data_IF_895281770296
#
_entry.id   IF_895281770296
#
_cell.length_a   1.000
_cell.length_b   1.000
_cell.length_c   1.000
_cell.angle_alpha   90.00
_cell.angle_beta   90.00
_cell.angle_gamma   90.00
#
_symmetry.space_group_name_H-M   'P 1'
#
loop_
_entity.id
_entity.type
_entity.pdbx_description
1 polymer ?
#
# COMPACT_ATOMS: atom_id res chain seq x y z
N UNK A 1 45.61 -22.77 49.82
CA UNK A 1 45.72 -21.74 50.40
C UNK A 1 46.18 -21.02 48.67
N UNK A 2 45.85 -19.72 48.63
CA UNK A 2 46.24 -18.73 47.52
C UNK A 2 45.32 -19.45 45.76
N UNK A 3 44.71 -18.52 45.75
CA UNK A 3 44.55 -17.93 44.37
C UNK A 3 45.37 -17.71 43.37
N UNK A 4 45.22 -17.22 42.00
CA UNK A 4 45.24 -16.27 41.41
C UNK A 4 45.09 -16.58 39.65
N UNK A 5 44.13 -15.70 39.55
CA UNK A 5 42.86 -15.49 38.04
C UNK A 5 44.28 -15.02 36.99
N UNK A 6 43.54 -15.54 35.91
CA UNK A 6 43.57 -14.77 34.67
C UNK A 6 43.80 -15.42 33.76
N UNK A 7 43.24 -15.65 32.29
CA UNK A 7 42.20 -14.56 31.92
C UNK A 7 41.62 -14.87 30.37
N UNK A 8 40.79 -14.22 29.86
CA UNK A 8 40.32 -13.81 28.56
C UNK A 8 39.95 -15.05 27.53
N UNK A 9 39.10 -14.48 27.25
CA UNK A 9 38.26 -14.55 25.58
C UNK A 9 38.52 -16.18 25.08
N UNK A 10 37.41 -16.51 24.92
CA UNK A 10 36.37 -17.42 23.89
C UNK A 10 34.75 -17.66 23.72
N UNK A 11 34.66 -16.39 23.99
CA UNK A 11 32.56 -16.34 23.31
C UNK A 11 33.21 -15.89 21.83
N UNK A 12 33.11 -17.25 20.81
CA UNK A 12 33.69 -17.30 19.84
C UNK A 12 32.21 -17.99 19.22
N UNK A 13 31.22 -17.67 18.63
CA UNK A 13 30.51 -18.58 18.35
C UNK A 13 28.77 -18.46 18.78
N UNK A 14 28.07 -17.23 18.83
CA UNK A 14 27.05 -16.73 18.89
C UNK A 14 26.99 -16.33 17.40
N UNK A 15 27.46 -16.17 16.40
CA UNK A 15 27.06 -14.80 15.30
C UNK A 15 25.90 -16.02 14.26
N UNK A 16 24.95 -15.72 14.25
CA UNK A 16 23.98 -15.76 13.40
C UNK A 16 22.97 -17.39 13.52
N UNK A 17 22.18 -17.44 14.48
CA UNK A 17 21.20 -17.82 14.71
C UNK A 17 20.22 -17.66 13.72
N UNK A 18 20.45 -17.46 12.52
CA UNK A 18 19.12 -17.20 11.49
C UNK A 18 18.12 -18.31 11.96
N UNK A 19 16.92 -17.79 12.26
CA UNK A 19 15.95 -18.36 13.29
C UNK A 19 15.19 -18.46 11.99
N UNK A 20 14.84 -18.46 10.63
CA UNK A 20 14.48 -18.45 9.48
C UNK A 20 14.95 -20.16 9.08
N UNK A 21 13.80 -21.16 9.00
CA UNK A 21 14.22 -22.78 9.02
C UNK A 21 14.56 -22.23 7.64
N UNK A 22 15.77 -23.27 7.32
CA UNK A 22 16.45 -23.41 5.72
C UNK A 22 15.18 -23.84 4.85
N UNK A 23 15.19 -22.82 4.18
CA UNK A 23 14.30 -23.51 2.96
C UNK A 23 12.91 -22.81 2.76
N UNK A 24 12.43 -21.85 3.59
CA UNK A 24 11.26 -21.12 3.45
C UNK A 24 11.25 -20.59 2.51
N UNK A 25 10.41 -20.09 1.57
CA UNK A 25 10.69 -18.84 0.78
C UNK A 25 10.76 -17.62 1.53
N UNK A 26 11.47 -17.00 1.50
CA UNK A 26 11.69 -15.57 2.41
C UNK A 26 10.07 -14.71 2.25
N UNK A 27 9.66 -14.84 0.98
CA UNK A 27 8.11 -13.95 0.76
C UNK A 27 7.48 -14.26 2.02
N UNK A 28 7.07 -15.81 2.19
CA UNK A 28 6.72 -16.63 3.34
C UNK A 28 6.81 -16.02 4.66
N UNK A 29 8.39 -15.26 4.93
CA UNK A 29 8.62 -14.87 6.47
C UNK A 29 8.07 -13.07 6.28
N UNK A 30 7.55 -12.79 5.15
CA UNK A 30 7.56 -11.14 5.03
C UNK A 30 6.20 -11.03 5.03
N UNK A 31 5.23 -11.80 4.40
CA UNK A 31 4.04 -11.07 4.48
C UNK A 31 3.22 -11.91 4.97
N UNK A 32 2.29 -11.52 6.53
CA UNK A 32 1.69 -11.99 7.27
C UNK A 32 0.69 -13.21 6.57
N UNK A 33 -0.20 -14.17 7.06
CA UNK A 33 -1.17 -14.99 6.61
C UNK A 33 -2.59 -14.08 6.74
N UNK A 34 -2.58 -13.31 6.33
CA UNK A 34 -3.76 -12.56 6.08
C UNK A 34 -4.81 -13.28 5.25
N UNK A 35 -5.77 -13.46 5.18
CA UNK A 35 -6.28 -14.75 4.40
C UNK A 35 -7.07 -13.51 3.04
N UNK A 36 -6.89 -12.58 3.22
CA UNK A 36 -7.69 -11.72 2.45
C UNK A 36 -6.92 -10.95 1.41
N UNK A 37 -5.41 -10.32 2.42
CA UNK A 37 -4.46 -9.83 1.30
C UNK A 37 -3.39 -10.73 0.96
N UNK A 38 -3.07 -12.13 1.41
CA UNK A 38 -1.70 -12.53 1.56
C UNK A 38 -1.65 -13.44 -0.21
N UNK A 39 -2.74 -14.13 -1.17
CA UNK A 39 -2.34 -14.29 -2.25
C UNK A 39 -2.01 -12.98 -3.09
N UNK A 40 -2.49 -11.69 -2.85
CA UNK A 40 -2.44 -10.24 -3.91
C UNK A 40 -0.95 -10.04 -3.53
N UNK A 41 -0.57 -10.18 -2.63
CA UNK A 41 0.48 -9.73 -2.51
C UNK A 41 1.76 -10.97 -2.75
N UNK A 42 1.30 -11.53 -2.89
CA UNK A 42 2.45 -12.93 -3.28
C UNK A 42 2.55 -12.70 -5.32
N UNK A 43 1.39 -12.52 -5.34
CA UNK A 43 1.19 -11.61 -6.83
C UNK A 43 2.03 -10.43 -7.15
N UNK A 44 1.47 -9.57 -6.32
CA UNK A 44 2.34 -8.00 -6.06
C UNK A 44 3.89 -8.37 -6.60
N UNK A 45 4.12 -9.04 -5.07
CA UNK A 45 6.20 -9.41 -5.09
C UNK A 45 6.37 -9.81 -6.55
N UNK A 46 5.67 -11.21 -7.21
CA UNK A 46 6.25 -11.26 -8.57
C UNK A 46 6.36 -10.32 -9.82
N UNK A 47 5.60 -9.18 -9.33
CA UNK A 47 5.69 -8.18 -10.39
C UNK A 47 6.11 -6.66 -10.32
N UNK A 48 6.58 -6.72 -8.94
CA UNK A 48 7.14 -5.64 -8.61
C UNK A 48 9.01 -5.56 -9.16
N UNK A 49 9.36 -6.62 -9.62
CA UNK A 49 10.54 -7.29 -10.25
C UNK A 49 11.51 -7.16 -9.44
N UNK A 50 12.65 -6.98 -9.26
CA UNK A 50 14.08 -7.06 -8.71
C UNK A 50 14.80 -5.94 -7.83
N UNK A 51 14.12 -4.77 -9.12
CA UNK A 51 14.35 -3.09 -8.29
C UNK A 51 13.38 -2.99 -7.82
N UNK A 52 12.47 -3.62 -7.43
CA UNK A 52 11.14 -2.45 -6.76
C UNK A 52 10.54 -1.83 -8.27
N UNK A 53 9.13 -1.49 -8.10
CA UNK A 53 8.82 -0.83 -8.40
C UNK A 53 7.89 0.52 -7.71
N UNK A 54 7.24 1.37 -8.50
CA UNK A 54 6.54 2.69 -7.54
C UNK A 54 5.02 2.19 -8.00
N UNK A 55 4.50 2.10 -6.69
CA UNK A 55 2.98 1.85 -6.16
C UNK A 55 2.58 2.91 -5.61
N UNK A 56 1.06 3.16 -6.44
CA UNK A 56 0.22 3.90 -5.47
C UNK A 56 -0.93 2.53 -5.04
N UNK A 57 -1.37 2.91 -3.95
CA UNK A 57 -2.30 2.31 -3.25
C UNK A 57 -3.63 2.96 -2.81
N UNK A 58 -4.91 2.40 -2.70
CA UNK A 58 -6.14 3.03 -1.63
C UNK A 58 -6.74 1.49 -1.51
N UNK A 59 -7.97 1.68 -0.61
CA UNK A 59 -8.27 1.04 0.39
C UNK A 59 -8.26 0.76 1.44
N UNK A 60 -8.28 -0.16 2.26
CA UNK A 60 -7.66 -0.79 3.77
C UNK A 60 -6.28 0.23 3.83
N UNK A 61 -5.81 0.36 4.87
CA UNK A 61 -4.45 1.55 5.39
C UNK A 61 -3.65 0.54 5.72
N UNK A 62 -2.86 -0.70 5.01
CA UNK A 62 -1.66 -1.50 5.46
C UNK A 62 -0.78 -1.85 4.08
N UNK A 63 -0.11 -0.03 4.28
CA UNK A 63 0.84 0.18 3.04
C UNK A 63 2.26 -0.80 3.08
N UNK A 64 2.20 -0.85 4.44
CA UNK A 64 3.87 -2.00 4.90
C UNK A 64 3.63 -2.62 4.20
N UNK A 65 3.26 -3.86 3.98
CA UNK A 65 3.23 -5.15 2.87
C UNK A 65 3.27 -4.92 1.25
N UNK A 66 3.04 -3.30 1.05
CA UNK A 66 3.14 -3.03 -0.34
C UNK A 66 4.95 -2.71 -0.71
N UNK A 67 5.36 -2.56 0.39
CA UNK A 67 6.86 -2.15 0.03
C UNK A 67 7.59 -3.32 -0.10
N UNK A 68 7.26 -4.96 -0.11
CA UNK A 68 7.78 -5.91 -0.57
C UNK A 68 9.09 -6.31 -0.11
N UNK A 69 9.25 -7.36 0.14
CA UNK A 69 10.62 -8.07 0.63
C UNK A 69 12.17 -7.16 0.17
N UNK A 70 12.62 -6.92 1.32
CA UNK A 70 13.61 -5.53 1.14
C UNK A 70 13.29 -4.46 1.12
N UNK A 71 12.11 -4.28 1.09
CA UNK A 71 11.38 -2.52 1.28
C UNK A 71 11.85 -2.08 -0.18
N UNK A 72 11.77 -2.76 -1.20
CA UNK A 72 12.24 -2.04 -2.35
C UNK A 72 11.38 -1.52 -3.65
N UNK A 73 10.33 -1.37 -2.97
CA UNK A 73 9.12 -1.05 -3.58
C UNK A 73 9.13 0.50 -3.00
N UNK A 74 8.68 1.55 -3.90
CA UNK A 74 8.50 2.54 -3.57
C UNK A 74 6.56 3.33 -3.36
N UNK A 75 6.17 3.06 -2.46
CA UNK A 75 4.65 3.25 -1.74
C UNK A 75 4.76 4.71 -1.71
N UNK A 76 3.03 5.28 -2.51
CA UNK A 76 2.41 5.84 -2.73
C UNK A 76 1.21 6.31 -2.31
N UNK A 77 0.82 6.86 -0.83
CA UNK A 77 -0.82 7.94 -1.47
C UNK A 77 -1.04 8.48 -2.69
N UNK A 78 -1.65 8.48 -3.19
CA UNK A 78 -1.74 9.76 -4.44
C UNK A 78 -3.49 9.93 -4.56
N UNK A 79 -3.21 11.28 -4.07
CA UNK A 79 -4.64 12.70 -3.98
C UNK A 79 -5.40 12.05 -5.48
N UNK A 80 -6.76 12.12 -4.73
CA UNK A 80 -7.63 11.88 -5.79
C UNK A 80 -7.78 12.87 -6.25
N UNK A 81 -7.88 14.36 -6.21
CA UNK A 81 -8.36 15.53 -6.92
C UNK A 81 -6.72 16.21 -7.41
N UNK A 82 -7.05 17.45 -7.39
CA UNK A 82 -6.23 18.79 -8.17
C UNK A 82 -5.04 18.90 -7.02
N UNK A 83 -5.32 18.60 -6.02
CA UNK A 83 -4.16 18.94 -5.12
C UNK A 83 -3.28 17.80 -4.91
N UNK A 84 -1.91 17.84 -5.60
CA UNK A 84 -1.19 16.52 -5.50
C UNK A 84 0.13 16.19 -4.53
N UNK A 85 -0.21 17.89 -3.87
CA UNK A 85 1.39 18.09 -2.89
C UNK A 85 0.61 18.07 -1.44
N UNK A 86 -0.83 17.87 -1.53
CA UNK A 86 -1.33 18.10 -0.22
C UNK A 86 -1.23 17.53 0.88
N UNK A 87 -0.92 17.46 2.34
CA UNK A 87 -1.16 16.77 3.08
C UNK A 87 -2.76 16.76 3.70
N UNK A 88 -2.52 15.91 5.06
CA UNK A 88 -3.99 15.66 5.66
C UNK A 88 -4.47 16.86 6.21
N UNK A 89 -3.26 17.62 6.51
CA UNK A 89 -3.74 19.37 6.95
C UNK A 89 -3.75 20.28 6.27
N UNK A 90 -3.53 19.92 5.44
CA UNK A 90 -3.62 21.13 4.02
C UNK A 90 -5.28 21.07 4.18
N UNK A 91 -5.85 20.14 3.62
CA UNK A 91 -7.67 19.42 3.45
C UNK A 91 -8.16 20.16 4.67
N UNK A 92 -7.37 19.93 5.81
CA UNK A 92 -8.36 20.45 6.79
C UNK A 92 -8.41 21.94 7.22
N UNK A 93 -7.26 22.79 6.80
CA UNK A 93 -7.09 24.00 7.19
C UNK A 93 -8.05 24.31 5.71
N UNK A 94 -8.44 23.89 4.43
CA UNK A 94 -9.10 24.52 3.64
C UNK A 94 -10.52 23.72 3.80
N UNK A 95 -10.62 23.23 4.60
CA UNK A 95 -11.63 23.00 5.19
C UNK A 95 -12.58 23.76 5.91
N UNK A 96 -11.28 24.32 7.05
CA UNK A 96 -11.82 25.74 8.00
C UNK A 96 -12.04 27.37 7.26
N UNK A 97 -11.31 27.24 5.80
CA UNK A 97 -11.19 28.53 5.13
C UNK A 97 -12.74 28.57 4.57
N UNK A 98 -13.66 27.60 4.29
CA UNK A 98 -14.64 27.19 3.70
C UNK A 98 -15.74 27.08 4.60
N UNK A 99 -15.80 27.12 5.82
CA UNK A 99 -16.22 26.76 7.16
C UNK A 99 -16.99 25.77 7.67
N UNK A 100 -16.45 24.35 6.86
CA UNK A 100 -16.87 23.11 7.21
C UNK A 100 -16.98 23.04 8.62
N UNK A 101 -17.74 22.13 9.07
CA UNK A 101 -17.73 21.40 10.28
C UNK A 101 -16.52 20.51 10.67
N UNK A 102 -15.30 20.75 11.34
CA UNK A 102 -14.10 20.45 11.44
C UNK A 102 -14.11 18.42 12.13
N UNK A 103 -15.49 18.39 12.70
CA UNK A 103 -15.38 16.88 13.50
C UNK A 103 -16.84 16.52 13.44
N UNK A 104 -17.44 15.96 12.12
CA UNK A 104 -18.72 15.33 12.42
C UNK A 104 -18.33 13.87 12.14
N UNK A 105 -16.91 13.41 12.37
CA UNK A 105 -16.17 12.17 12.94
C UNK A 105 -15.21 12.51 13.35
N UNK A 106 -14.06 11.53 13.58
CA UNK A 106 -12.64 11.36 13.92
C UNK A 106 -11.79 11.58 12.39
N UNK A 107 -12.25 11.42 11.41
CA UNK A 107 -11.75 10.94 10.44
C UNK A 107 -12.68 11.77 8.99
N UNK A 108 -13.12 12.93 9.05
CA UNK A 108 -13.84 13.50 8.10
C UNK A 108 -13.64 13.55 6.35
N UNK A 109 -12.56 12.79 6.22
CA UNK A 109 -12.35 12.48 5.14
C UNK A 109 -12.37 13.63 4.10
N UNK A 110 -11.99 14.92 3.73
CA UNK A 110 -11.92 15.93 3.29
C UNK A 110 -11.06 16.08 1.75
N UNK A 111 -9.85 15.26 2.11
CA UNK A 111 -9.08 14.71 1.11
C UNK A 111 -9.48 13.73 -0.44
N UNK A 112 -11.16 12.72 0.15
CA UNK A 112 -11.53 12.28 -0.59
C UNK A 112 -13.06 12.83 -0.95
N UNK A 113 -13.29 14.11 -0.22
CA UNK A 113 -14.97 14.87 -0.68
C UNK A 113 -15.01 14.86 -2.15
N UNK A 114 -13.89 15.56 -2.97
CA UNK A 114 -14.47 16.13 -4.45
C UNK A 114 -13.51 15.15 -5.37
N UNK A 115 -13.57 13.82 -5.77
CA UNK A 115 -12.48 13.25 -6.11
C UNK A 115 -12.51 13.23 -7.78
N UNK A 116 -11.65 13.34 -8.75
CA UNK A 116 -11.68 13.60 -9.94
C UNK A 116 -10.39 12.77 -10.88
N UNK A 117 -11.05 12.36 -11.61
CA UNK A 117 -10.09 10.90 -12.30
C UNK A 117 -9.14 11.67 -13.20
N UNK A 118 -9.60 12.82 -13.99
CA UNK A 118 -8.48 13.09 -14.66
C UNK A 118 -6.70 13.76 -13.60
N UNK A 119 -7.41 14.60 -12.81
CA UNK A 119 -6.16 14.77 -11.50
C UNK A 119 -5.36 13.80 -11.15
N UNK A 120 -6.51 12.53 -10.75
CA UNK A 120 -5.84 11.68 -10.37
C UNK A 120 -4.77 10.76 -10.88
N UNK A 121 -5.29 10.73 -12.47
CA UNK A 121 -4.38 10.26 -12.98
C UNK A 121 -3.16 11.31 -13.81
N UNK A 122 -3.13 12.00 -13.44
CA UNK A 122 -2.35 13.16 -13.47
C UNK A 122 -1.69 13.50 -12.02
N UNK A 123 -1.71 12.85 -11.53
CA UNK A 123 -1.31 12.88 -10.05
C UNK A 123 -0.05 11.60 -10.39
N UNK A 124 -0.75 10.35 -10.47
CA UNK A 124 -0.38 8.77 -11.12
C UNK A 124 0.67 9.18 -11.80
N UNK A 125 0.08 9.93 -12.74
CA UNK A 125 1.64 10.31 -13.98
C UNK A 125 2.76 10.98 -13.41
N UNK A 126 2.63 12.28 -12.66
CA UNK A 126 3.47 13.02 -12.06
C UNK A 126 4.79 12.35 -11.60
N UNK A 127 4.56 11.19 -10.78
CA UNK A 127 5.03 10.39 -9.34
C UNK A 127 5.30 9.01 -9.99
N UNK A 128 5.27 9.32 -11.63
CA UNK A 128 5.29 7.85 -12.31
C UNK A 128 5.29 6.82 -11.69
N UNK A 129 3.77 6.54 -11.74
CA UNK A 129 3.36 4.99 -10.81
C UNK A 129 3.33 4.08 -11.63
N UNK A 130 3.63 2.96 -11.30
CA UNK A 130 4.09 1.97 -12.71
C UNK A 130 2.69 0.85 -12.09
N UNK A 131 2.39 0.55 -11.00
CA UNK A 131 1.53 -0.21 -10.08
C UNK A 131 0.42 0.38 -9.30
N UNK A 132 -0.51 -0.08 -9.58
CA UNK A 132 -1.98 0.24 -8.77
C UNK A 132 -2.52 -0.61 -8.16
N UNK A 133 -2.61 -0.82 -6.67
CA UNK A 133 -3.20 -1.83 -5.77
C UNK A 133 -4.53 -1.55 -5.03
N UNK A 134 -5.45 -1.69 -5.16
CA UNK A 134 -6.60 -1.27 -4.78
C UNK A 134 -7.39 -2.46 -4.12
N UNK A 135 -7.73 -2.22 -2.62
CA UNK A 135 -8.09 -3.47 -1.74
C UNK A 135 -9.60 -2.64 -1.13
N UNK A 136 -10.19 -3.47 -1.18
CA UNK A 136 -11.62 -3.58 -0.41
C UNK A 136 -11.41 -2.26 1.05
N UNK A 137 -12.19 -1.42 1.34
CA UNK A 137 -12.10 -0.85 2.46
C UNK A 137 -12.33 -1.82 3.66
N UNK A 138 -11.58 -1.76 4.27
CA UNK A 138 -11.86 -1.84 5.92
C UNK A 138 -12.99 -1.06 6.28
N UNK A 139 -14.33 -1.94 6.78
CA UNK A 139 -15.29 -1.04 7.58
C UNK A 139 -14.65 -1.09 9.11
N UNK A 140 -13.91 -1.63 9.88
CA UNK A 140 -13.17 -0.87 10.95
C UNK A 140 -12.81 0.25 11.08
N UNK A 141 -11.94 0.88 9.58
CA UNK A 141 -11.85 1.97 9.77
C UNK A 141 -12.52 3.24 9.88
N UNK A 142 -13.59 3.14 9.73
CA UNK A 142 -15.04 4.13 9.85
C UNK A 142 -15.57 4.55 8.25
N UNK A 143 -16.08 5.41 8.36
CA UNK A 143 -17.52 5.82 7.48
C UNK A 143 -16.67 6.62 6.61
N UNK A 144 -15.22 6.89 6.59
CA UNK A 144 -14.37 8.16 5.74
C UNK A 144 -14.06 7.51 4.56
N UNK A 145 -13.92 5.93 4.66
CA UNK A 145 -12.93 4.97 3.47
C UNK A 145 -14.35 4.74 2.77
N UNK A 146 -14.98 5.90 1.98
CA UNK A 146 -16.33 5.39 1.03
C UNK A 146 -15.66 4.60 -0.01
N UNK A 147 -16.71 3.65 0.19
CA UNK A 147 -16.84 2.53 -1.07
C UNK A 147 -17.78 1.89 -1.79
N UNK A 148 -17.84 1.29 -2.87
CA UNK A 148 -19.03 1.05 -3.77
C UNK A 148 -19.44 -0.35 -3.14
N UNK A 149 -20.56 -0.99 -3.81
CA UNK A 149 -21.53 -1.94 -3.47
C UNK A 149 -20.33 -3.27 -3.12
N UNK A 150 -19.39 -3.45 -4.15
CA UNK A 150 -18.11 -4.70 -3.23
C UNK A 150 -17.62 -3.98 -2.56
N UNK A 151 -17.52 -2.93 -1.64
CA UNK A 151 -16.61 -2.62 -0.71
C UNK A 151 -15.06 -2.10 -1.27
N UNK A 152 -14.82 -1.57 -2.53
CA UNK A 152 -14.01 -0.99 -3.09
C UNK A 152 -13.88 0.51 -2.99
N UNK A 153 -13.11 1.64 -2.92
CA UNK A 153 -12.72 2.26 -3.41
C UNK A 153 -12.70 3.46 -4.80
N UNK A 154 -13.53 4.42 -4.97
CA UNK A 154 -13.75 4.56 -6.33
C UNK A 154 -12.48 4.66 -7.71
N UNK A 155 -11.08 4.40 -7.21
CA UNK A 155 -9.78 4.18 -7.62
C UNK A 155 -9.92 3.13 -8.39
N UNK A 156 -10.97 2.15 -7.86
CA UNK A 156 -11.21 0.59 -8.22
C UNK A 156 -12.11 0.74 -9.66
N UNK A 157 -13.09 1.40 -9.06
CA UNK A 157 -14.01 1.95 -10.62
C UNK A 157 -13.63 2.53 -11.78
N UNK A 158 -12.52 3.66 -11.56
CA UNK A 158 -11.56 4.17 -12.03
C UNK A 158 -10.54 3.49 -13.20
N UNK A 159 -10.09 2.19 -12.74
CA UNK A 159 -9.42 1.07 -13.29
C UNK A 159 -9.67 0.36 -14.13
N UNK A 160 -11.07 -0.03 -13.59
CA UNK A 160 -11.86 -1.33 -13.93
C UNK A 160 -12.44 -0.18 -15.32
N UNK A 161 -12.62 1.00 -15.50
CA UNK A 161 -13.47 1.80 -16.53
C UNK A 161 -12.32 2.11 -17.91
N UNK A 162 -11.30 1.44 -17.32
CA UNK A 162 -10.30 2.42 -18.62
C UNK A 162 -9.58 1.71 -18.98
N UNK A 163 -9.45 0.47 -19.24
CA UNK A 163 -8.68 -0.66 -19.75
C UNK A 163 -7.41 -0.30 -20.60
N UNK A 164 -7.81 0.70 -21.01
CA UNK A 164 -6.95 1.29 -21.92
C UNK A 164 -5.51 2.24 -21.06
N UNK A 165 -5.82 2.19 -20.14
CA UNK A 165 -5.17 2.84 -19.58
C UNK A 165 -4.36 2.04 -18.23
N UNK A 166 -5.39 1.15 -17.50
CA UNK A 166 -4.83 0.41 -16.14
C UNK A 166 -5.17 -1.35 -16.60
N UNK A 167 -4.27 -1.92 -16.91
CA UNK A 167 -4.39 -3.05 -17.45
C UNK A 167 -4.62 -4.05 -16.16
N UNK A 168 -5.06 -5.27 -15.76
CA UNK A 168 -5.84 -5.72 -14.82
C UNK A 168 -4.80 -6.76 -15.07
N UNK A 169 -4.25 -7.12 -13.48
CA UNK A 169 -2.80 -8.12 -13.59
C UNK A 169 -3.35 -9.25 -12.82
N UNK A 170 -3.90 -8.50 -11.24
CA UNK A 170 -4.49 -9.52 -10.69
C UNK A 170 -6.06 -9.19 -9.85
N UNK A 171 -6.90 -9.82 -9.58
CA UNK A 171 -8.10 -10.13 -9.31
C UNK A 171 -9.53 -10.72 -9.36
N UNK A 172 -10.04 -9.70 -10.78
CA UNK A 172 -11.09 -10.20 -11.38
C UNK A 172 -10.58 -12.01 -12.20
N UNK A 173 -9.85 -12.23 -12.43
CA UNK A 173 -9.01 -13.43 -13.42
C UNK A 173 -8.82 -14.42 -11.76
N UNK A 174 -8.64 -14.41 -11.15
CA UNK A 174 -8.48 -14.89 -9.44
C UNK A 174 -9.50 -15.11 -9.07
N UNK A 175 -10.77 -14.31 -9.05
CA UNK A 175 -12.04 -14.42 -8.24
C UNK A 175 -11.75 -13.62 -7.12
N UNK A 176 -10.67 -12.89 -6.69
CA UNK A 176 -10.49 -12.51 -5.13
C UNK A 176 -11.40 -11.38 -4.85
N UNK A 177 -11.90 -11.46 -3.51
CA UNK A 177 -12.73 -10.33 -3.14
C UNK A 177 -12.14 -8.85 -2.45
N UNK A 178 -10.88 -9.16 -2.36
CA UNK A 178 -10.39 -8.26 -1.83
C UNK A 178 -8.99 -7.31 -2.10
N UNK A 179 -8.53 -7.61 -3.47
CA UNK A 179 -7.25 -7.26 -3.36
C UNK A 179 -7.63 -7.27 -5.51
N UNK A 180 -7.36 -6.14 -5.91
CA UNK A 180 -6.89 -6.05 -7.01
C UNK A 180 -5.38 -5.05 -7.65
N UNK A 181 -4.91 -5.60 -8.47
CA UNK A 181 -3.66 -5.35 -9.07
C UNK A 181 -3.76 -4.55 -10.82
N UNK A 182 -3.25 -3.29 -10.26
CA UNK A 182 -3.46 -3.31 -11.91
C UNK A 182 -1.90 -2.60 -12.43
N UNK A 183 -1.47 -2.64 -13.73
CA UNK A 183 -0.18 -1.55 -14.89
C UNK A 183 -0.86 -0.46 -15.08
N UNK A 184 -0.16 0.63 -14.96
CA UNK A 184 -0.10 1.73 -15.48
C UNK A 184 -0.14 1.99 -16.71
N UNK A 185 -0.40 1.58 -17.94
CA UNK A 185 0.39 2.09 -19.12
C UNK A 185 0.71 3.57 -19.51
N UNK A 186 2.19 3.51 -20.02
CA UNK A 186 2.75 4.45 -20.74
C UNK A 186 3.59 5.20 -19.47
N UNK A 187 3.56 4.65 -18.04
CA UNK A 187 4.81 5.06 -17.27
C UNK A 187 5.68 4.77 -17.36
N UNK A 188 6.57 5.52 -18.04
CA UNK A 188 8.36 5.21 -18.62
C UNK A 188 9.07 5.98 -17.88
#
# INVERSE_FOLDING_TARGET
>A
RALLAAGGLGLAGLAALRTGAPGLDERRLFYPPFRDFYLGWLDLEGRSGPSGARLAYAGTNIPYYLFGTGLRNEVRYVNVDAHPGWLMHDYHRAALDRKEPTWPNSRPGWDRAHPNFQAWLSNLKTQQIQLLVVTRANPGEGPHNVADSEGFPIERLWADSHPELFEPLYGPKQKDLFFRLYRLRGSS
#
